data_IF_665724515299
#
_entry.id   IF_665724515299
#
_cell.length_a   1.000
_cell.length_b   1.000
_cell.length_c   1.000
_cell.angle_alpha   90.00
_cell.angle_beta   90.00
_cell.angle_gamma   90.00
#
_symmetry.space_group_name_H-M   'P 1'
#
loop_
_entity.id
_entity.type
_entity.pdbx_description
1 polymer ?
#
# COMPACT_ATOMS: atom_id res chain seq x y z
N UNK A 1 35.53 6.32 -0.54
CA UNK A 1 34.87 4.81 -0.51
C UNK A 1 34.87 3.97 0.73
N UNK A 2 34.11 4.60 1.73
CA UNK A 2 33.13 4.50 3.12
C UNK A 2 31.80 3.91 2.78
N UNK A 3 31.58 4.39 2.36
CA UNK A 3 29.42 4.08 2.39
C UNK A 3 29.20 2.78 1.44
N UNK A 4 29.81 1.81 0.55
CA UNK A 4 29.57 0.27 0.74
C UNK A 4 29.59 -0.30 1.61
N UNK A 5 30.31 -0.17 2.66
CA UNK A 5 30.52 -1.44 3.74
C UNK A 5 29.55 -1.15 5.29
N UNK A 6 29.23 0.27 5.04
CA UNK A 6 28.23 0.87 5.89
C UNK A 6 26.56 0.84 5.62
N UNK A 7 26.39 0.44 4.05
CA UNK A 7 25.18 -0.27 3.66
C UNK A 7 25.10 -1.50 3.77
N UNK A 8 26.45 -2.50 3.44
CA UNK A 8 26.44 -3.78 3.57
C UNK A 8 26.05 -4.60 5.28
N UNK A 9 26.22 -3.45 5.81
CA UNK A 9 26.29 -3.58 7.54
C UNK A 9 24.95 -3.41 7.74
N UNK A 10 24.22 -2.56 7.77
CA UNK A 10 22.86 -2.68 7.34
C UNK A 10 21.69 -3.13 6.91
N UNK A 11 22.40 -3.62 5.61
CA UNK A 11 21.69 -4.89 5.30
C UNK A 11 21.36 -6.16 5.65
N UNK A 12 22.97 -6.74 6.38
CA UNK A 12 22.74 -7.86 7.19
C UNK A 12 21.23 -7.97 8.49
N UNK A 13 21.49 -6.38 8.82
CA UNK A 13 20.67 -6.73 10.10
C UNK A 13 19.38 -5.90 9.80
N UNK A 14 18.86 -6.05 8.43
CA UNK A 14 17.74 -5.90 8.02
C UNK A 14 16.94 -7.16 7.53
N UNK A 15 17.95 -7.80 7.04
CA UNK A 15 17.89 -9.30 6.83
C UNK A 15 17.55 -10.01 7.71
N UNK A 16 18.03 -9.85 9.31
CA UNK A 16 18.00 -10.61 10.46
C UNK A 16 16.34 -10.37 11.11
N UNK A 17 15.98 -8.99 10.78
CA UNK A 17 14.68 -8.55 11.58
C UNK A 17 13.31 -9.05 10.67
N UNK A 18 13.73 -9.33 8.91
CA UNK A 18 13.04 -9.67 8.17
C UNK A 18 12.94 -11.41 8.20
N UNK A 19 13.86 -12.00 8.66
CA UNK A 19 13.89 -13.33 9.58
C UNK A 19 12.91 -13.49 10.13
N UNK A 20 13.48 -12.47 11.59
CA UNK A 20 12.89 -13.06 12.66
C UNK A 20 10.67 -12.51 12.27
N UNK A 21 10.65 -11.29 11.29
CA UNK A 21 8.96 -11.53 11.16
C UNK A 21 8.45 -12.47 10.31
N UNK A 22 9.29 -12.88 9.12
CA UNK A 22 9.15 -14.16 8.37
C UNK A 22 8.65 -15.31 9.22
N UNK A 23 9.24 -15.57 10.28
CA UNK A 23 9.24 -16.53 11.45
C UNK A 23 7.90 -16.48 12.18
N UNK A 24 8.05 -15.01 12.92
CA UNK A 24 6.60 -14.80 13.69
C UNK A 24 5.36 -14.42 12.73
N UNK A 25 5.07 -14.32 11.76
CA UNK A 25 4.10 -14.67 10.67
C UNK A 25 3.78 -16.12 9.97
N UNK A 26 4.74 -16.98 10.61
CA UNK A 26 5.13 -18.32 10.42
C UNK A 26 4.70 -18.39 8.78
N UNK A 27 5.46 -17.68 7.56
CA UNK A 27 5.10 -17.43 6.25
C UNK A 27 5.34 -18.46 5.54
N UNK A 28 6.35 -19.60 5.87
CA UNK A 28 6.83 -20.70 5.44
C UNK A 28 5.95 -21.83 6.22
N UNK A 29 5.10 -21.78 6.88
CA UNK A 29 4.13 -22.78 7.03
C UNK A 29 2.45 -23.02 6.06
N UNK A 30 2.45 -22.08 5.22
CA UNK A 30 1.80 -21.73 4.32
C UNK A 30 2.03 -21.35 2.93
N UNK A 31 1.90 -23.15 2.05
CA UNK A 31 3.02 -22.88 0.70
C UNK A 31 1.91 -21.88 -0.36
N UNK A 32 0.90 -21.27 0.47
CA UNK A 32 -0.13 -20.10 -0.33
C UNK A 32 1.15 -18.53 -0.05
N UNK A 33 2.01 -18.63 0.24
CA UNK A 33 3.00 -17.42 0.21
C UNK A 33 3.84 -17.72 -0.55
N UNK A 34 4.09 -18.78 -1.26
CA UNK A 34 5.04 -19.24 -2.17
C UNK A 34 4.97 -18.10 -3.43
N UNK A 35 5.76 -17.80 -3.59
CA UNK A 35 5.59 -16.94 -4.99
C UNK A 35 5.02 -15.59 -5.01
N UNK A 36 4.77 -15.24 -3.87
CA UNK A 36 3.48 -13.94 -3.76
C UNK A 36 4.04 -12.93 -3.23
N UNK A 37 5.20 -12.80 -2.86
CA UNK A 37 6.24 -12.00 -2.36
C UNK A 37 7.31 -11.52 -2.84
N UNK A 38 7.41 -10.50 -3.11
CA UNK A 38 9.03 -9.70 -3.46
C UNK A 38 10.19 -8.64 -2.80
N UNK A 39 11.02 -9.06 -2.73
CA UNK A 39 12.10 -8.54 -1.76
C UNK A 39 12.66 -6.93 -2.41
N UNK A 40 12.32 -6.38 -2.10
CA UNK A 40 12.51 -4.42 -2.41
C UNK A 40 13.44 -4.24 -1.57
N UNK A 41 14.23 -3.22 -2.12
CA UNK A 41 14.83 -2.19 -0.77
C UNK A 41 13.96 -1.15 -0.58
N UNK A 42 14.07 -0.66 0.85
CA UNK A 42 12.87 0.35 0.89
C UNK A 42 13.60 1.82 1.35
N UNK A 43 13.97 2.93 0.43
CA UNK A 43 14.03 3.91 0.81
C UNK A 43 13.49 5.28 1.29
N UNK A 44 13.78 5.89 2.24
CA UNK A 44 13.32 6.87 2.83
C UNK A 44 13.98 7.98 2.52
N UNK A 45 14.90 7.82 1.42
CA UNK A 45 15.44 9.49 1.07
C UNK A 45 14.50 10.22 0.18
N UNK A 46 13.68 9.46 -0.27
CA UNK A 46 12.94 10.52 -1.27
C UNK A 46 11.54 11.06 -0.88
N UNK A 47 11.39 10.41 0.57
CA UNK A 47 10.18 11.36 1.31
C UNK A 47 10.49 11.99 2.37
N UNK A 48 9.62 13.01 3.13
CA UNK A 48 9.59 14.18 3.71
C UNK A 48 9.88 12.82 4.87
N UNK A 49 10.88 13.27 6.26
CA UNK A 49 10.97 12.86 7.06
C UNK A 49 9.83 13.27 8.00
N UNK A 50 8.88 12.81 8.79
CA UNK A 50 7.81 13.35 9.40
C UNK A 50 8.01 12.50 10.66
N UNK A 51 8.36 13.47 12.07
CA UNK A 51 8.46 13.20 13.19
C UNK A 51 6.52 12.49 13.76
N UNK A 52 6.89 11.35 14.97
CA UNK A 52 5.33 11.12 15.09
C UNK A 52 4.56 12.29 15.85
N UNK A 53 5.29 13.36 16.18
CA UNK A 53 4.87 14.52 17.00
C UNK A 53 3.81 15.53 16.06
N UNK A 54 4.93 15.85 14.97
CA UNK A 54 4.75 16.65 14.10
C UNK A 54 3.38 15.89 13.02
N UNK A 55 3.59 14.37 12.91
CA UNK A 55 2.26 13.78 12.12
C UNK A 55 1.25 14.12 12.99
N UNK A 56 0.77 13.59 14.46
CA UNK A 56 0.10 13.95 15.07
C UNK A 56 -0.66 15.55 15.24
N UNK A 57 0.25 16.78 15.49
CA UNK A 57 -0.03 17.70 14.77
C UNK A 57 -0.80 18.56 13.84
N UNK A 58 -0.47 17.88 13.37
CA UNK A 58 -0.86 18.11 11.35
C UNK A 58 -2.50 17.10 11.24
N UNK A 59 -2.19 16.18 12.26
CA UNK A 59 -3.64 15.79 12.19
C UNK A 59 -3.81 15.01 10.17
N UNK A 60 -2.49 14.15 10.40
CA UNK A 60 -2.83 13.78 9.02
C UNK A 60 -3.50 12.54 8.80
N UNK A 61 -3.81 11.55 9.72
CA UNK A 61 -4.45 10.31 9.58
C UNK A 61 -5.76 10.56 10.97
N UNK A 62 -6.76 10.07 10.21
CA UNK A 62 -7.27 9.81 12.33
C UNK A 62 -7.03 8.82 13.12
N UNK A 63 -7.18 9.46 14.13
CA UNK A 63 -6.86 8.79 15.65
C UNK A 63 -8.11 7.58 16.02
N UNK A 64 -7.64 6.82 17.27
CA UNK A 64 -8.29 5.90 17.27
C UNK A 64 -9.31 6.31 18.07
N UNK A 65 -9.70 7.77 18.74
CA UNK A 65 -10.85 8.34 19.05
C UNK A 65 -11.61 9.67 18.49
N UNK A 66 -11.08 9.64 17.07
CA UNK A 66 -11.85 11.12 16.35
C UNK A 66 -13.16 9.94 16.14
N UNK A 67 -14.19 10.56 16.53
CA UNK A 67 -15.61 10.06 16.15
C UNK A 67 -15.84 10.96 14.96
N UNK A 68 -15.47 12.21 13.74
CA UNK A 68 -15.55 12.96 13.06
C UNK A 68 -14.31 12.69 11.83
N UNK A 69 -14.95 12.01 10.71
CA UNK A 69 -13.67 11.84 10.00
C UNK A 69 -12.78 13.13 9.57
N UNK A 70 -13.38 14.15 8.91
CA UNK A 70 -13.39 15.57 9.02
C UNK A 70 -12.29 15.82 9.54
N UNK A 71 -12.22 15.81 10.84
CA UNK A 71 -11.13 16.46 11.69
C UNK A 71 -9.36 15.79 11.57
N UNK A 72 -9.35 15.24 10.01
CA UNK A 72 -8.12 14.80 9.56
C UNK A 72 -8.03 15.27 8.36
N UNK A 73 -6.84 15.31 8.02
CA UNK A 73 -6.28 15.81 6.35
C UNK A 73 -7.03 14.25 5.59
N UNK A 74 -6.97 13.60 5.92
CA UNK A 74 -7.04 12.11 5.09
C UNK A 74 -9.00 12.43 5.67
N UNK A 75 -9.11 12.54 6.14
CA UNK A 75 -10.94 12.60 5.87
C UNK A 75 -11.40 13.90 5.28
N UNK A 76 -10.60 14.62 5.21
CA UNK A 76 -11.08 15.90 4.00
C UNK A 76 -10.54 15.98 2.65
N UNK A 77 -9.50 14.50 2.45
CA UNK A 77 -9.49 14.61 1.13
C UNK A 77 -9.82 13.58 0.49
N UNK A 78 -10.15 12.35 1.24
CA UNK A 78 -10.16 11.20 1.05
C UNK A 78 -12.17 11.00 0.42
N UNK A 79 -12.26 11.02 -1.02
CA UNK A 79 -13.07 10.81 -2.00
C UNK A 79 -13.35 9.92 -2.46
N UNK A 80 -12.08 8.89 -2.51
CA UNK A 80 -11.53 7.89 -2.84
C UNK A 80 -12.53 6.88 -2.92
N UNK A 81 -13.44 6.46 -4.31
CA UNK A 81 -14.21 5.15 -4.14
C UNK A 81 -13.83 3.81 -4.38
N UNK A 82 -12.17 3.23 -4.58
CA UNK A 82 -12.23 2.43 -4.44
C UNK A 82 -11.54 2.21 -2.74
N UNK A 83 -11.01 1.18 -2.09
CA UNK A 83 -10.52 0.61 -1.06
C UNK A 83 -9.00 0.59 -1.34
N UNK A 84 -8.64 0.39 -2.37
CA UNK A 84 -7.26 0.43 -3.22
C UNK A 84 -7.14 2.05 -3.39
N UNK A 85 -7.55 3.01 -3.59
CA UNK A 85 -7.69 4.39 -3.86
C UNK A 85 -7.08 4.49 -2.41
N UNK A 86 -8.63 4.76 -1.27
CA UNK A 86 -8.13 4.84 -0.26
C UNK A 86 -7.14 4.50 0.54
N UNK A 87 -6.22 3.35 0.33
CA UNK A 87 -5.21 2.50 1.08
C UNK A 87 -4.02 4.04 0.17
N UNK A 88 -3.79 3.87 -1.04
CA UNK A 88 -3.09 4.76 -2.07
C UNK A 88 -2.66 6.26 -1.43
N UNK A 89 -3.98 6.89 -1.00
CA UNK A 89 -3.58 7.88 -0.30
C UNK A 89 -3.74 8.29 1.23
N UNK A 90 -3.88 7.30 2.12
CA UNK A 90 -3.18 7.06 2.81
C UNK A 90 -1.79 7.15 3.48
N UNK A 91 -1.39 6.09 2.08
CA UNK A 91 0.22 5.90 2.28
C UNK A 91 0.57 7.24 1.87
N UNK A 92 0.43 8.48 0.41
CA UNK A 92 1.05 9.14 0.02
C UNK A 92 0.81 10.29 1.26
N UNK A 93 -0.27 10.29 1.99
CA UNK A 93 0.08 11.35 3.33
C UNK A 93 1.10 10.91 4.42
N UNK A 94 1.10 9.67 4.34
CA UNK A 94 2.12 9.40 5.30
C UNK A 94 3.45 9.53 4.63
N UNK A 95 3.75 9.76 3.34
CA UNK A 95 5.05 9.70 2.64
C UNK A 95 5.00 10.84 1.35
N UNK A 96 5.31 12.01 1.85
CA UNK A 96 5.44 12.98 0.87
C UNK A 96 6.41 12.91 -0.20
N UNK A 97 6.28 13.11 -0.76
CA UNK A 97 7.53 13.13 -1.90
C UNK A 97 8.11 14.89 -1.59
N UNK A 98 9.73 13.93 -2.04
CA UNK A 98 10.97 15.53 -1.91
C UNK A 98 11.12 15.36 -3.73
N UNK A 99 10.83 14.65 -4.28
CA UNK A 99 11.02 14.78 -5.44
C UNK A 99 10.22 15.47 -6.06
N UNK A 100 10.86 16.80 -7.04
CA UNK A 100 10.17 17.95 -8.06
C UNK A 100 9.13 17.35 -8.94
N UNK A 101 10.19 16.35 -9.64
CA UNK A 101 9.59 16.11 -10.98
C UNK A 101 8.45 14.97 -10.69
N UNK A 102 8.43 14.51 -10.12
CA UNK A 102 7.22 13.48 -9.10
C UNK A 102 6.00 14.57 -8.89
N UNK A 103 6.16 15.53 -8.14
CA UNK A 103 5.37 16.14 -7.91
C UNK A 103 4.67 17.04 -9.07
N UNK A 104 5.15 17.72 -9.43
CA UNK A 104 4.55 18.05 -11.20
C UNK A 104 3.75 16.89 -11.74
N UNK A 105 4.57 16.14 -11.84
CA UNK A 105 3.81 15.33 -12.72
C UNK A 105 2.49 14.82 -11.98
N UNK A 106 2.30 14.67 -10.43
CA UNK A 106 0.91 14.17 -9.89
C UNK A 106 0.28 15.08 -9.94
N UNK A 107 0.39 16.25 -9.98
CA UNK A 107 -0.12 18.16 -10.30
C UNK A 107 -0.86 17.72 -11.57
N UNK A 108 -0.20 17.59 -12.47
CA UNK A 108 -0.77 17.26 -13.78
C UNK A 108 -1.89 16.75 -14.36
N UNK A 109 -1.45 15.69 -13.43
CA UNK A 109 -2.57 14.40 -13.56
C UNK A 109 -3.81 15.38 -12.63
N UNK A 110 -3.66 15.57 -11.63
CA UNK A 110 -5.15 16.46 -11.41
C UNK A 110 -5.52 17.51 -12.00
N UNK A 111 -4.82 18.55 -12.23
CA UNK A 111 -5.03 19.60 -13.16
C UNK A 111 -5.55 19.16 -14.32
N UNK A 112 -5.36 17.80 -15.07
CA UNK A 112 -6.01 17.01 -16.41
C UNK A 112 -7.71 16.59 -15.76
N UNK A 113 -7.83 16.27 -14.70
CA UNK A 113 -8.89 16.10 -14.01
C UNK A 113 -10.07 17.29 -13.71
N UNK A 114 -9.22 18.42 -12.99
CA UNK A 114 -10.17 19.22 -12.51
C UNK A 114 -10.46 20.48 -14.13
N UNK A 115 -9.61 20.22 -14.98
CA UNK A 115 -9.90 20.55 -16.30
C UNK A 115 -11.32 20.25 -16.65
N UNK A 116 -11.13 18.78 -17.08
CA UNK A 116 -12.16 17.84 -17.65
C UNK A 116 -13.11 17.38 -16.87
N UNK A 117 -14.14 17.86 -16.57
CA UNK A 117 -14.94 17.68 -15.20
C UNK A 117 -15.99 16.88 -15.48
N UNK A 118 -16.18 16.85 -16.73
CA UNK A 118 -17.01 15.67 -17.46
C UNK A 118 -16.53 14.22 -17.16
N UNK A 119 -15.30 14.07 -17.46
CA UNK A 119 -14.57 12.26 -17.48
C UNK A 119 -14.55 12.72 -16.14
N UNK A 120 -14.00 13.52 -15.53
CA UNK A 120 -13.67 12.89 -13.72
C UNK A 120 -14.96 12.43 -12.84
N UNK A 121 -16.21 13.36 -13.54
CA UNK A 121 -17.69 12.76 -12.73
C UNK A 121 -18.20 11.40 -13.54
N UNK A 122 -17.70 11.42 -14.61
CA UNK A 122 -17.66 9.76 -15.42
C UNK A 122 -17.44 8.98 -14.86
N UNK A 123 -15.93 9.07 -14.69
CA UNK A 123 -14.89 7.60 -14.00
C UNK A 123 -15.32 8.01 -12.60
N UNK A 124 -15.78 8.37 -12.11
CA UNK A 124 -16.10 8.61 -10.09
C UNK A 124 -16.78 8.08 -10.09
N UNK A 125 -18.31 8.34 -10.72
CA UNK A 125 -19.73 7.97 -9.85
C UNK A 125 -20.10 6.83 -11.01
N UNK A 126 -19.55 6.03 -12.14
CA UNK A 126 -19.89 5.89 -13.14
C UNK A 126 -18.67 4.03 -12.90
N UNK A 127 -17.66 4.21 -13.48
CA UNK A 127 -16.54 3.06 -13.39
C UNK A 127 -16.22 2.98 -12.14
N UNK A 128 -14.89 3.89 -11.35
CA UNK A 128 -14.97 3.32 -9.80
C UNK A 128 -15.69 2.86 -9.20
N UNK A 129 -16.53 3.26 -9.01
CA UNK A 129 -17.59 2.62 -7.99
C UNK A 129 -17.66 0.81 -8.67
N UNK A 130 -17.88 0.53 -9.20
CA UNK A 130 -18.23 -0.96 -9.86
C UNK A 130 -16.62 -2.05 -9.93
N UNK A 131 -15.43 -0.81 -9.58
CA UNK A 131 -14.16 -2.08 -9.30
C UNK A 131 -14.02 -2.31 -7.89
N UNK A 132 -13.83 -3.71 -8.08
CA UNK A 132 -14.25 -4.24 -6.23
C UNK A 132 -12.60 -3.80 -6.28
N UNK A 133 -12.21 -4.46 -4.90
CA UNK A 133 -11.09 -4.62 -4.03
C UNK A 133 -10.07 -5.99 -4.86
N UNK A 134 -9.15 -5.24 -5.76
CA UNK A 134 -8.57 -6.27 -6.91
C UNK A 134 -7.59 -7.35 -5.97
N UNK A 135 -6.77 -6.15 -5.32
CA UNK A 135 -6.17 -6.54 -4.02
C UNK A 135 -6.27 -7.94 -3.30
N UNK A 136 -7.87 -7.64 -2.73
CA UNK A 136 -8.20 -8.96 -1.75
C UNK A 136 -8.82 -9.83 -2.72
N UNK A 137 -9.31 -9.42 -4.11
CA UNK A 137 -9.81 -10.62 -4.80
C UNK A 137 -8.41 -11.40 -5.51
N UNK A 138 -7.41 -11.28 -5.97
CA UNK A 138 -6.40 -11.29 -6.15
C UNK A 138 -5.09 -12.56 -4.99
N UNK A 139 -6.15 -12.17 -3.48
CA UNK A 139 -5.46 -13.05 -2.58
C UNK A 139 -6.28 -14.18 -2.69
N UNK A 140 -7.75 -13.71 -2.79
CA UNK A 140 -8.50 -14.70 -2.72
C UNK A 140 -8.42 -15.96 -3.57
N UNK A 141 -8.34 -15.64 -4.80
CA UNK A 141 -8.39 -15.83 -5.82
C UNK A 141 -7.17 -17.34 -5.72
N UNK A 142 -5.85 -16.93 -4.96
CA UNK A 142 -4.85 -17.65 -4.78
C UNK A 142 -4.85 -19.18 -3.44
N UNK A 143 -5.58 -18.29 -2.75
CA UNK A 143 -5.97 -19.07 -1.60
C UNK A 143 -7.25 -20.54 -2.37
N UNK A 144 -8.23 -19.80 -3.20
CA UNK A 144 -9.45 -20.76 -3.50
C UNK A 144 -8.80 -22.04 -4.38
N UNK A 145 -7.94 -21.42 -5.58
CA UNK A 145 -7.13 -22.31 -6.31
C UNK A 145 -6.25 -23.69 -5.67
N UNK A 146 -6.17 -23.18 -4.68
CA UNK A 146 -5.33 -24.19 -4.18
C UNK A 146 -6.51 -25.17 -3.10
N UNK A 147 -7.65 -24.74 -2.48
CA UNK A 147 -8.47 -25.23 -2.40
C UNK A 147 -9.14 -26.30 -2.90
N UNK A 148 -9.45 -26.04 -4.04
CA UNK A 148 -9.77 -26.94 -5.24
C UNK A 148 -8.63 -27.71 -6.14
N UNK A 149 -7.27 -27.63 -5.71
CA UNK A 149 -6.54 -28.20 -6.31
C UNK A 149 -6.21 -29.62 -5.06
N UNK A 150 -6.04 -28.96 -3.72
CA UNK A 150 -5.96 -30.26 -2.42
C UNK A 150 -6.93 -31.38 -3.21
N UNK A 151 -8.16 -30.80 -2.36
CA UNK A 151 -9.57 -31.61 -3.08
C UNK A 151 -9.66 -32.77 -4.23
N UNK A 152 -9.11 -31.94 -5.62
CA UNK A 152 -9.10 -33.08 -6.39
C UNK A 152 -7.82 -33.96 -5.89
N UNK A 153 -6.50 -33.63 -5.42
CA UNK A 153 -5.22 -34.60 -5.27
C UNK A 153 -5.53 -35.45 -4.59
N UNK A 154 -7.11 -35.43 -3.34
CA UNK A 154 -7.78 -35.78 -2.39
C UNK A 154 -8.76 -37.47 -3.39
N UNK A 155 -8.71 -36.70 -4.43
CA UNK A 155 -10.24 -37.61 -5.27
C UNK A 155 -9.60 -38.23 -6.19
N UNK A 156 -7.88 -38.43 -6.62
CA UNK A 156 -7.08 -38.97 -7.58
C UNK A 156 -6.12 -39.95 -6.81
N UNK A 157 -6.40 -40.00 -5.33
CA UNK A 157 -5.31 -40.65 -4.73
C UNK A 157 -6.56 -42.31 -4.18
N UNK A 158 -7.81 -42.47 -5.03
CA UNK A 158 -8.41 -43.90 -4.52
C UNK A 158 -8.53 -44.12 -6.03
#
# INVERSE_FOLDING_TARGET
MSYNTFTKFLLKDALSCLGAIIKFLDLNAFDTNRHVFTLETFSLENHVRLDSAASRALHLLPGPDDKNKFHSVYGALNNCRTAQGQRLLAQWLRQPLIDKSKIEERLDLVESFVEETAIRRGLHEGFLRRIPDLQRLGLLLIILQRECYQHLQHHYCY
#
